data_IF_071740264008
#
_entry.id   IF_071740264008
#
_cell.length_a   1.000
_cell.length_b   1.000
_cell.length_c   1.000
_cell.angle_alpha   90.00
_cell.angle_beta   90.00
_cell.angle_gamma   90.00
#
_symmetry.space_group_name_H-M   'P 1'
#
loop_
_entity.id
_entity.type
_entity.pdbx_description
1 polymer ?
#
# COMPACT_ATOMS: atom_id res chain seq x y z
N UNK A 1 7.01 -32.04 -3.39
CA UNK A 1 7.26 -32.04 -2.34
C UNK A 1 5.79 -31.25 -1.71
N UNK A 2 5.91 -31.07 -0.20
CA UNK A 2 5.14 -30.36 0.73
C UNK A 2 5.91 -28.94 0.96
N UNK A 3 5.45 -27.74 0.76
CA UNK A 3 5.60 -26.69 0.96
C UNK A 3 4.57 -25.91 1.30
N UNK A 4 5.06 -25.29 2.54
CA UNK A 4 4.12 -24.01 2.87
C UNK A 4 4.92 -22.67 2.23
N UNK A 5 3.85 -21.71 2.26
CA UNK A 5 4.43 -20.58 1.71
C UNK A 5 3.51 -19.08 3.43
N UNK A 6 4.67 -19.32 4.10
CA UNK A 6 4.49 -18.06 5.15
C UNK A 6 4.58 -16.55 4.66
N UNK A 7 2.99 -15.88 4.31
CA UNK A 7 3.18 -14.83 3.85
C UNK A 7 2.75 -14.89 2.60
N UNK A 8 1.61 -15.61 2.39
CA UNK A 8 0.65 -15.66 0.60
C UNK A 8 -0.12 -14.54 0.78
N UNK A 9 0.65 -13.69 0.44
CA UNK A 9 0.12 -12.13 -0.55
C UNK A 9 0.69 -12.62 -2.00
N UNK A 10 0.67 -11.80 -2.71
CA UNK A 10 0.48 -11.57 -4.11
C UNK A 10 2.46 -12.61 -4.72
N UNK A 11 3.26 -11.91 -4.41
CA UNK A 11 4.54 -12.58 -4.33
C UNK A 11 4.44 -14.48 -3.69
N UNK A 12 3.78 -14.16 -2.54
CA UNK A 12 3.55 -15.60 -1.98
C UNK A 12 2.63 -16.55 -2.63
N UNK A 13 1.36 -15.99 -3.12
CA UNK A 13 0.94 -16.70 -3.95
C UNK A 13 0.81 -16.88 -5.46
N UNK A 14 1.92 -15.99 -5.89
CA UNK A 14 2.49 -16.19 -7.03
C UNK A 14 3.35 -17.71 -7.50
N UNK A 15 4.66 -17.63 -6.57
CA UNK A 15 5.21 -18.62 -6.18
C UNK A 15 4.68 -20.21 -6.17
N UNK A 16 3.76 -20.02 -4.64
CA UNK A 16 3.24 -21.24 -4.12
C UNK A 16 2.04 -21.88 -5.31
N UNK A 17 0.88 -20.86 -6.11
CA UNK A 17 0.79 -21.26 -6.97
C UNK A 17 0.68 -21.83 -7.91
N UNK A 18 2.39 -21.39 -8.66
CA UNK A 18 2.91 -22.36 -9.31
C UNK A 18 3.74 -23.11 -9.17
N UNK A 19 4.04 -23.55 -7.51
CA UNK A 19 4.34 -24.81 -7.14
C UNK A 19 3.21 -25.90 -7.26
N UNK A 20 2.41 -25.38 -6.52
CA UNK A 20 1.08 -26.15 -6.79
C UNK A 20 0.25 -26.41 -7.97
N UNK A 21 0.02 -25.88 -9.18
CA UNK A 21 -0.22 -26.08 -10.31
C UNK A 21 0.73 -27.20 -10.78
N UNK A 22 2.69 -27.39 -10.60
CA UNK A 22 2.84 -28.24 -11.00
C UNK A 22 2.94 -29.43 -10.04
N UNK A 23 1.95 -29.82 -9.33
CA UNK A 23 1.38 -30.38 -8.59
C UNK A 23 2.15 -30.75 -6.98
N UNK A 24 2.72 -29.68 -6.25
CA UNK A 24 3.09 -29.95 -5.34
C UNK A 24 1.87 -29.97 -4.17
N UNK A 25 2.04 -30.48 -2.95
CA UNK A 25 1.64 -30.28 -1.63
C UNK A 25 2.00 -28.80 -1.22
N UNK A 26 0.91 -27.84 -1.74
CA UNK A 26 1.59 -26.34 -1.32
C UNK A 26 0.31 -25.93 -0.31
N UNK A 27 0.59 -25.57 0.56
CA UNK A 27 -0.20 -24.87 2.01
C UNK A 27 0.09 -23.12 2.06
N UNK A 28 -0.63 -22.20 1.62
CA UNK A 28 -0.73 -21.05 1.55
C UNK A 28 -0.98 -20.23 2.79
N UNK A 29 -0.27 -18.96 3.52
CA UNK A 29 -0.41 -18.64 5.42
C UNK A 29 -0.57 -17.54 4.82
N UNK A 30 -1.98 -17.37 5.17
CA UNK A 30 -2.33 -15.38 5.26
C UNK A 30 -3.21 -15.41 6.28
N UNK A 31 -2.82 -14.14 7.21
CA UNK A 31 -3.56 -13.69 7.86
C UNK A 31 -5.12 -13.10 7.68
N UNK A 32 -5.61 -13.10 6.46
CA UNK A 32 -6.96 -12.36 5.97
C UNK A 32 -7.22 -13.17 5.68
N UNK A 33 -8.77 -13.55 6.31
CA UNK A 33 -9.77 -14.56 6.24
C UNK A 33 -10.73 -14.44 5.39
N UNK A 34 -11.03 -13.49 4.41
CA UNK A 34 -11.62 -13.69 3.08
C UNK A 34 -10.38 -13.80 2.36
N UNK A 35 -9.07 -13.85 1.72
CA UNK A 35 -8.25 -13.93 1.09
C UNK A 35 -7.71 -15.80 1.41
N UNK A 36 -8.09 -15.88 2.14
CA UNK A 36 -7.99 -18.11 2.90
C UNK A 36 -9.26 -18.40 2.41
N UNK A 37 -10.56 -17.94 2.62
CA UNK A 37 -12.03 -18.50 2.07
C UNK A 37 -11.71 -18.52 0.27
N UNK A 38 -11.49 -17.20 -0.14
CA UNK A 38 -11.64 -17.22 -1.36
C UNK A 38 -10.69 -18.48 -1.93
N UNK A 39 -9.46 -18.49 -2.14
CA UNK A 39 -8.63 -19.43 -2.07
C UNK A 39 -9.44 -21.20 -2.06
N UNK A 40 -9.98 -21.33 -0.59
CA UNK A 40 -10.31 -22.39 -0.68
C UNK A 40 -11.38 -22.74 -1.07
N UNK A 41 -12.28 -21.69 -1.55
CA UNK A 41 -13.92 -22.04 -2.14
C UNK A 41 -13.62 -22.35 -3.32
N UNK A 42 -12.78 -21.64 -4.07
CA UNK A 42 -12.60 -21.01 -5.57
C UNK A 42 -11.16 -21.87 -6.43
N UNK A 43 -10.30 -21.87 -5.89
CA UNK A 43 -8.97 -21.92 -5.69
C UNK A 43 -8.31 -20.40 -6.11
N UNK A 44 -7.25 -20.27 -6.05
CA UNK A 44 -5.89 -19.35 -6.32
C UNK A 44 -6.69 -18.83 -8.09
N UNK A 45 -6.97 -17.64 -8.23
CA UNK A 45 -6.88 -16.51 -9.24
C UNK A 45 -5.80 -16.42 -9.64
N UNK A 46 -4.67 -16.49 -10.87
CA UNK A 46 -3.72 -16.21 -11.59
C UNK A 46 -3.90 -15.46 -12.95
N UNK A 47 -3.67 -14.19 -12.84
CA UNK A 47 -3.87 -13.61 -14.15
C UNK A 47 -1.85 -13.27 -14.68
N UNK A 48 -2.21 -13.87 -15.89
CA UNK A 48 -0.62 -13.61 -16.91
C UNK A 48 -1.04 -13.18 -18.20
N UNK A 49 -0.13 -12.40 -19.11
CA UNK A 49 -0.01 -12.19 -20.22
C UNK A 49 -1.29 -13.08 -21.31
N UNK A 50 -0.73 -14.50 -21.12
CA UNK A 50 -1.57 -15.33 -21.51
C UNK A 50 -2.71 -15.43 -21.17
N UNK A 51 -3.65 -14.92 -20.18
CA UNK A 51 -5.02 -15.33 -19.39
C UNK A 51 -5.53 -15.58 -18.17
N UNK A 52 -6.08 -15.71 -17.57
CA UNK A 52 -6.56 -16.20 -15.91
C UNK A 52 -7.02 -17.56 -16.13
N UNK A 53 -6.30 -18.28 -14.96
CA UNK A 53 -6.53 -19.93 -14.61
C UNK A 53 -7.07 -19.67 -13.31
N UNK A 54 -7.18 -20.73 -12.59
CA UNK A 54 -7.41 -20.79 -11.36
C UNK A 54 -6.78 -22.04 -10.90
N UNK A 55 -5.80 -22.06 -9.89
CA UNK A 55 -4.98 -22.90 -9.29
C UNK A 55 -5.35 -23.83 -8.08
N UNK A 56 -6.44 -24.73 -7.88
CA UNK A 56 -6.59 -25.72 -6.26
C UNK A 56 -5.24 -25.70 -5.39
N UNK A 57 -5.62 -25.33 -4.34
CA UNK A 57 -4.80 -24.93 -3.69
C UNK A 57 -4.99 -25.11 -1.86
N UNK A 58 -4.77 -25.59 -0.73
CA UNK A 58 -5.13 -25.19 0.23
C UNK A 58 -4.52 -24.07 0.99
N UNK A 59 -5.11 -23.14 1.59
CA UNK A 59 -5.02 -21.72 2.08
C UNK A 59 -5.56 -21.73 3.71
N UNK A 60 -4.79 -21.66 4.96
CA UNK A 60 -5.12 -21.18 5.95
C UNK A 60 -4.95 -19.86 6.79
N UNK A 61 -5.23 -19.00 7.95
CA UNK A 61 -5.37 -18.32 8.80
C UNK A 61 -3.73 -18.41 9.60
N UNK A 62 -3.35 -19.59 10.29
CA UNK A 62 -2.30 -20.25 11.11
C UNK A 62 -2.19 -21.55 10.72
N UNK A 63 -0.69 -21.73 11.06
CA UNK A 63 0.00 -22.58 10.51
C UNK A 63 0.41 -23.36 12.00
N UNK A 64 -0.91 -23.28 12.90
CA UNK A 64 -0.68 -23.98 14.19
C UNK A 64 -1.61 -25.13 14.46
N UNK A 65 -0.83 -26.35 14.84
CA UNK A 65 -1.31 -27.68 14.96
C UNK A 65 -0.84 -28.33 13.60
N UNK A 66 -0.85 -28.05 12.47
CA UNK A 66 0.19 -28.37 11.47
C UNK A 66 1.28 -28.99 11.40
N UNK A 67 1.18 -30.04 10.89
CA UNK A 67 2.96 -31.33 11.06
C UNK A 67 3.65 -30.55 9.75
N UNK A 68 5.33 -30.94 10.02
CA UNK A 68 6.53 -30.94 9.28
C UNK A 68 6.12 -30.75 8.03
N UNK A 69 6.33 -29.77 7.29
CA UNK A 69 7.21 -29.81 5.74
C UNK A 69 8.09 -30.29 4.92
N UNK A 70 8.33 -30.10 3.30
CA UNK A 70 9.64 -30.19 3.41
C UNK A 70 10.38 -29.07 3.10
N UNK A 71 9.71 -28.16 2.94
CA UNK A 71 10.07 -26.65 2.55
C UNK A 71 9.20 -25.68 3.23
N UNK A 72 9.57 -24.59 4.00
CA UNK A 72 8.98 -23.32 4.07
C UNK A 72 9.62 -22.01 3.39
N UNK A 73 8.78 -21.89 3.00
CA UNK A 73 9.10 -19.99 2.04
C UNK A 73 8.45 -19.43 3.24
N UNK A 74 9.44 -18.28 3.09
CA UNK A 74 8.87 -17.23 4.05
C UNK A 74 8.89 -15.88 2.73
N UNK A 75 7.86 -15.09 2.89
CA UNK A 75 7.57 -14.26 2.16
C UNK A 75 6.57 -13.21 2.81
N UNK A 76 6.41 -12.83 4.32
CA UNK A 76 6.65 -12.00 4.80
C UNK A 76 6.81 -10.59 4.51
N UNK A 77 6.64 -9.02 4.76
CA UNK A 77 7.59 -7.83 5.61
C UNK A 77 8.57 -8.64 6.11
N UNK A 78 9.96 -7.66 6.05
CA UNK A 78 11.19 -8.44 7.00
C UNK A 78 10.94 -8.47 8.50
N UNK A 79 10.27 -7.22 8.70
CA UNK A 79 10.11 -6.85 10.13
C UNK A 79 8.40 -7.50 11.10
N UNK A 80 7.73 -8.35 9.89
CA UNK A 80 6.94 -9.53 10.39
C UNK A 80 7.38 -10.68 10.56
N UNK A 81 9.20 -11.01 10.28
CA UNK A 81 9.74 -12.56 10.29
C UNK A 81 9.26 -13.43 11.49
N UNK A 82 9.83 -12.63 12.63
CA UNK A 82 9.51 -13.20 13.63
C UNK A 82 8.35 -13.91 14.09
N UNK A 83 7.28 -12.92 13.88
CA UNK A 83 5.79 -13.05 14.29
C UNK A 83 5.45 -14.15 13.94
N UNK A 84 5.80 -13.94 12.45
CA UNK A 84 5.06 -14.82 11.81
C UNK A 84 5.29 -16.52 11.48
N UNK A 85 6.56 -16.65 12.40
CA UNK A 85 7.58 -17.82 12.30
C UNK A 85 7.20 -18.36 13.58
N UNK A 86 6.84 -17.37 14.60
CA UNK A 86 6.34 -18.12 16.27
C UNK A 86 5.33 -18.73 15.84
N UNK A 87 4.31 -18.61 14.69
CA UNK A 87 3.01 -19.39 14.72
C UNK A 87 2.90 -19.92 13.59
N UNK A 88 4.41 -20.61 13.02
CA UNK A 88 4.44 -21.89 12.12
C UNK A 88 5.54 -22.57 12.38
N UNK A 89 6.13 -22.66 13.60
CA UNK A 89 6.95 -23.04 14.04
C UNK A 89 6.90 -24.96 14.10
N UNK A 90 5.14 -25.41 13.84
CA UNK A 90 5.12 -26.89 14.24
C UNK A 90 5.29 -27.16 12.50
N UNK A 91 5.64 -26.39 11.76
CA UNK A 91 5.86 -26.71 9.80
C UNK A 91 7.45 -27.50 10.29
N UNK A 92 7.76 -27.20 10.88
CA UNK A 92 9.57 -27.24 11.42
C UNK A 92 10.20 -28.58 11.49
N UNK A 93 10.17 -29.54 11.18
CA UNK A 93 10.81 -31.02 11.65
C UNK A 93 12.50 -31.10 11.34
N UNK A 94 12.84 -31.96 11.81
CA UNK A 94 14.23 -32.19 11.77
C UNK A 94 15.20 -32.19 9.57
N UNK A 95 13.89 -32.17 8.82
CA UNK A 95 14.17 -32.33 7.41
C UNK A 95 14.08 -30.99 6.71
N UNK A 96 13.04 -30.04 7.57
CA UNK A 96 12.42 -29.03 6.57
C UNK A 96 13.74 -28.05 6.63
N UNK A 97 13.60 -27.70 5.33
CA UNK A 97 14.24 -26.76 4.85
C UNK A 97 13.46 -25.02 5.03
N UNK A 98 14.34 -23.84 5.07
CA UNK A 98 13.33 -23.04 5.95
C UNK A 98 13.70 -21.46 4.28
N UNK A 99 13.43 -21.24 3.44
CA UNK A 99 13.70 -20.39 2.28
C UNK A 99 13.58 -19.18 2.99
N UNK A 100 13.92 -18.18 2.79
CA UNK A 100 13.74 -16.96 2.63
C UNK A 100 13.70 -16.21 1.64
N UNK A 101 13.08 -15.56 1.06
CA UNK A 101 12.69 -15.06 -0.43
C UNK A 101 12.81 -13.44 -0.33
N UNK A 102 12.55 -12.40 1.00
CA UNK A 102 12.00 -11.49 1.46
C UNK A 102 13.49 -10.15 0.88
N UNK A 103 12.96 -9.35 1.17
CA UNK A 103 14.36 -7.83 0.61
C UNK A 103 14.60 -7.68 2.25
N UNK A 104 15.79 -7.26 1.44
CA UNK A 104 16.64 -6.30 3.17
C UNK A 104 17.67 -7.64 2.92
N UNK A 105 18.51 -7.39 4.67
CA UNK A 105 18.97 -8.20 5.14
C UNK A 105 18.97 -8.37 6.87
N UNK A 106 19.23 -9.67 7.23
CA UNK A 106 19.04 -10.19 8.53
C UNK A 106 17.95 -10.58 9.15
N UNK A 107 17.03 -10.66 8.35
CA UNK A 107 15.73 -11.88 8.19
C UNK A 107 16.38 -13.02 8.58
N UNK A 108 17.39 -13.89 7.34
CA UNK A 108 17.75 -14.50 7.76
C UNK A 108 18.67 -14.95 9.20
N UNK A 109 19.50 -13.95 9.86
CA UNK A 109 19.77 -14.19 10.95
C UNK A 109 18.46 -14.58 12.01
N UNK A 110 17.38 -14.06 11.79
CA UNK A 110 15.68 -14.05 12.72
C UNK A 110 15.46 -15.27 12.38
N UNK A 111 15.18 -16.06 11.20
CA UNK A 111 15.22 -17.37 11.06
C UNK A 111 16.38 -18.54 11.80
N UNK A 112 17.66 -18.32 11.67
CA UNK A 112 18.28 -18.89 12.05
C UNK A 112 18.50 -19.04 13.64
N UNK A 113 17.88 -17.95 14.42
CA UNK A 113 17.81 -17.94 15.83
C UNK A 113 16.68 -18.69 16.46
N UNK A 114 15.66 -18.84 15.43
CA UNK A 114 14.51 -19.76 15.37
C UNK A 114 14.38 -21.15 15.05
N UNK A 115 14.87 -21.48 14.46
CA UNK A 115 14.99 -22.53 13.76
C UNK A 115 16.00 -23.53 13.78
N UNK A 116 17.21 -22.99 13.76
CA UNK A 116 18.78 -23.21 13.44
C UNK A 116 19.01 -22.93 12.17
N UNK A 117 20.32 -23.14 12.07
CA UNK A 117 21.22 -22.23 10.90
C UNK A 117 21.27 -23.46 10.00
N UNK A 118 21.37 -24.30 10.19
CA UNK A 118 21.49 -25.69 9.43
C UNK A 118 20.30 -25.82 8.22
N UNK A 119 18.57 -25.06 8.83
CA UNK A 119 17.50 -25.52 8.34
C UNK A 119 17.38 -24.26 7.50
N UNK A 120 18.44 -22.87 7.79
CA UNK A 120 17.87 -21.61 6.43
C UNK A 120 18.81 -21.97 5.13
N UNK A 121 17.83 -21.24 4.13
CA UNK A 121 17.99 -20.67 2.95
C UNK A 121 18.65 -19.67 2.72
N UNK A 122 18.88 -18.97 2.18
CA UNK A 122 18.53 -17.55 1.28
C UNK A 122 18.34 -17.64 0.13
N UNK A 123 17.28 -16.77 -0.76
CA UNK A 123 17.47 -16.78 -1.92
C UNK A 123 16.96 -14.95 -1.93
N UNK A 124 17.08 -14.54 -3.55
CA UNK A 124 16.72 -13.57 -4.26
C UNK A 124 15.79 -13.67 -5.36
N UNK A 125 14.72 -13.26 -5.57
CA UNK A 125 13.51 -13.69 -6.06
C UNK A 125 13.25 -12.10 -7.31
N UNK A 126 13.55 -12.15 -9.07
CA UNK A 126 12.67 -11.10 -9.48
C UNK A 126 11.10 -11.05 -9.97
N UNK A 127 11.03 -12.00 -9.52
CA UNK A 127 9.25 -12.56 -9.36
C UNK A 127 8.48 -11.49 -8.98
N UNK A 128 7.77 -10.85 -9.53
CA UNK A 128 6.68 -10.54 -9.24
C UNK A 128 5.10 -10.83 -9.12
N UNK A 129 4.14 -9.59 -8.31
CA UNK A 129 3.18 -10.61 -8.21
C UNK A 129 2.32 -9.15 -7.86
N UNK A 130 0.96 -8.68 -8.20
CA UNK A 130 0.21 -8.21 -7.61
C UNK A 130 -1.05 -8.26 -7.24
N UNK A 131 -1.88 -8.18 -6.18
CA UNK A 131 -2.79 -8.33 -5.11
C UNK A 131 -4.41 -7.71 -6.26
N UNK A 132 -5.35 -8.19 -7.06
CA UNK A 132 -5.85 -8.05 -7.36
C UNK A 132 -7.60 -7.65 -6.32
N UNK A 133 -7.16 -8.81 -5.47
CA UNK A 133 -8.43 -9.01 -4.34
C UNK A 133 -8.29 -10.53 -3.35
N UNK A 134 -9.44 -10.68 -2.44
CA UNK A 134 -9.39 -12.20 -2.38
C UNK A 134 -9.17 -13.03 -3.18
N UNK A 135 -8.45 -13.89 -2.68
CA UNK A 135 -8.09 -15.27 -3.95
C UNK A 135 -7.53 -14.71 -5.04
N UNK A 136 -7.17 -13.72 -5.80
CA UNK A 136 -7.23 -13.16 -7.08
C UNK A 136 -5.71 -12.53 -7.22
N UNK A 137 -4.73 -13.07 -8.11
CA UNK A 137 -3.06 -12.14 -8.65
C UNK A 137 -2.83 -11.96 -9.81
N UNK A 138 -2.13 -10.72 -10.28
CA UNK A 138 -1.43 -11.08 -11.02
C UNK A 138 -0.31 -11.76 -11.17
N UNK A 139 -0.15 -12.69 -11.95
CA UNK A 139 1.26 -13.53 -11.51
C UNK A 139 2.26 -12.93 -12.16
N UNK A 140 3.86 -12.71 -11.69
CA UNK A 140 4.71 -12.40 -12.68
C UNK A 140 6.02 -13.26 -12.62
N UNK A 141 5.74 -14.62 -13.03
CA UNK A 141 6.67 -15.60 -12.93
C UNK A 141 7.10 -15.42 -14.15
N UNK A 142 7.14 -15.78 -14.87
CA UNK A 142 7.36 -15.40 -16.36
C UNK A 142 8.66 -15.39 -16.94
N UNK A 143 10.33 -15.84 -17.20
CA UNK A 143 11.10 -14.93 -17.31
C UNK A 143 11.77 -14.38 -16.27
N UNK A 144 11.31 -14.55 -15.19
CA UNK A 144 12.15 -13.97 -13.44
C UNK A 144 13.15 -15.33 -13.11
N UNK A 145 14.13 -15.17 -13.13
CA UNK A 145 14.97 -15.38 -12.61
C UNK A 145 15.00 -15.78 -10.67
N UNK A 146 14.90 -17.11 -10.14
CA UNK A 146 15.57 -16.40 -8.80
C UNK A 146 16.24 -17.40 -8.61
N UNK A 147 17.66 -16.94 -7.55
CA UNK A 147 18.79 -17.08 -6.77
C UNK A 147 18.71 -17.92 -5.18
N UNK A 148 18.67 -19.25 -5.10
CA UNK A 148 18.69 -19.70 -4.20
C UNK A 148 20.37 -20.32 -3.16
N UNK A 149 20.36 -19.93 -1.84
CA UNK A 149 21.81 -20.82 -1.99
C UNK A 149 22.29 -20.75 0.10
N UNK A 150 22.97 -21.40 -0.09
CA UNK A 150 23.76 -21.57 1.50
C UNK A 150 24.09 -20.20 2.35
N UNK A 151 23.86 -19.80 3.17
CA UNK A 151 24.72 -18.88 3.73
C UNK A 151 26.05 -18.90 3.90
N UNK A 152 27.01 -20.51 3.69
CA UNK A 152 28.18 -20.22 3.78
C UNK A 152 28.78 -20.71 1.97
N UNK A 153 27.95 -20.43 1.52
CA UNK A 153 28.54 -20.40 0.04
C UNK A 153 28.04 -22.18 -0.70
N UNK A 154 28.37 -23.10 -0.09
CA UNK A 154 28.09 -24.37 0.09
C UNK A 154 27.27 -24.74 -1.00
N UNK A 155 27.61 -25.48 -2.14
CA UNK A 155 26.56 -26.10 -3.07
C UNK A 155 25.81 -27.39 -2.18
N UNK A 156 25.05 -27.11 -1.45
CA UNK A 156 24.16 -28.83 -0.85
C UNK A 156 23.34 -29.03 -1.97
N UNK A 157 23.02 -30.37 -1.57
CA UNK A 157 21.98 -31.41 -2.61
C UNK A 157 20.64 -30.72 -2.01
N UNK A 158 20.58 -30.99 -0.61
CA UNK A 158 19.25 -29.42 -0.96
C UNK A 158 18.72 -28.17 -1.45
N UNK A 159 19.39 -27.36 -1.67
CA UNK A 159 19.55 -26.69 -2.30
C UNK A 159 19.39 -26.96 -4.01
N UNK A 160 19.81 -27.62 -4.54
CA UNK A 160 20.05 -28.25 -5.86
C UNK A 160 18.42 -29.31 -6.10
N UNK A 161 17.80 -29.73 -5.26
CA UNK A 161 16.75 -30.63 -5.22
C UNK A 161 15.29 -29.74 -5.24
N UNK A 162 15.50 -28.41 -4.00
CA UNK A 162 15.04 -27.01 -4.27
C UNK A 162 14.33 -26.57 -5.52
N UNK A 163 15.89 -26.06 -6.14
CA UNK A 163 16.15 -25.72 -7.63
C UNK A 163 15.43 -26.73 -8.74
N UNK A 164 15.53 -27.37 -8.83
CA UNK A 164 15.04 -28.59 -9.51
C UNK A 164 13.66 -28.59 -9.66
N UNK A 165 12.94 -28.81 -8.22
CA UNK A 165 11.29 -28.48 -8.16
C UNK A 165 11.07 -27.09 -8.64
N UNK A 166 11.72 -26.10 -8.43
CA UNK A 166 11.07 -25.23 -8.63
C UNK A 166 11.15 -24.79 -10.47
N UNK A 167 12.22 -25.18 -11.22
CA UNK A 167 12.51 -24.92 -12.27
C UNK A 167 11.08 -26.53 -13.09
N UNK A 168 11.06 -27.45 -12.59
CA UNK A 168 10.07 -28.47 -13.23
C UNK A 168 8.99 -27.82 -13.24
N UNK A 169 8.42 -26.78 -12.08
CA UNK A 169 7.35 -25.94 -11.86
C UNK A 169 7.14 -24.52 -12.71
N UNK A 170 8.33 -24.20 -13.70
CA UNK A 170 8.17 -23.15 -14.41
C UNK A 170 9.06 -22.34 -13.70
N UNK A 171 9.40 -22.12 -12.98
CA UNK A 171 9.86 -20.93 -11.58
C UNK A 171 11.74 -20.97 -11.91
N UNK A 172 12.21 -20.32 -12.96
CA UNK A 172 13.71 -20.25 -12.99
C UNK A 172 14.76 -19.91 -12.28
N UNK A 173 15.40 -20.76 -11.70
CA UNK A 173 15.96 -20.75 -9.90
C UNK A 173 17.41 -21.50 -9.99
N UNK A 174 18.30 -21.07 -10.24
CA UNK A 174 20.01 -21.38 -10.11
C UNK A 174 20.10 -21.12 -8.75
N UNK A 175 20.96 -22.05 -8.21
CA UNK A 175 21.85 -22.13 -6.76
C UNK A 175 23.18 -21.50 -7.52
N UNK A 176 23.28 -20.71 -6.18
CA UNK A 176 24.11 -19.83 -5.87
C UNK A 176 25.31 -20.09 -4.93
N UNK A 177 26.68 -20.16 -5.32
CA UNK A 177 27.72 -20.25 -4.02
C UNK A 177 28.39 -18.72 -3.26
N UNK A 178 27.34 -17.87 -4.44
CA UNK A 178 27.46 -16.23 -3.85
C UNK A 178 26.49 -15.58 -3.24
N UNK A 179 25.44 -16.76 -2.49
CA UNK A 179 23.81 -15.96 -2.35
C UNK A 179 24.05 -14.61 -1.24
N UNK A 180 25.12 -14.64 -0.51
CA UNK A 180 25.74 -13.13 0.16
C UNK A 180 25.47 -12.47 -0.35
N UNK A 181 26.55 -12.80 -1.34
CA UNK A 181 27.00 -11.46 -2.34
C UNK A 181 25.85 -10.70 -3.53
N UNK A 182 24.69 -11.56 -3.60
CA UNK A 182 23.89 -11.57 -4.10
C UNK A 182 22.83 -10.35 -4.26
N UNK A 183 22.38 -11.20 -2.61
CA UNK A 183 21.55 -10.12 -2.10
C UNK A 183 22.34 -8.55 -1.36
N UNK A 184 23.40 -8.78 -1.02
CA UNK A 184 24.23 -7.60 -0.71
C UNK A 184 24.17 -6.45 -1.74
N UNK A 185 24.75 -7.13 -2.72
CA UNK A 185 24.79 -6.07 -4.40
C UNK A 185 22.92 -5.58 -4.60
N UNK A 186 21.69 -6.27 -4.31
CA UNK A 186 20.53 -5.88 -4.00
C UNK A 186 20.37 -4.63 -2.85
N UNK A 187 21.09 -4.99 -2.05
CA UNK A 187 20.92 -4.10 -0.72
C UNK A 187 21.58 -2.47 -1.20
N UNK A 188 22.78 -3.12 -1.80
CA UNK A 188 23.22 -1.59 -2.20
C UNK A 188 22.54 -0.88 -3.73
N UNK A 189 21.65 -0.90 -4.25
CA UNK A 189 20.40 -0.51 -5.06
C UNK A 189 19.63 0.43 -4.03
N UNK A 190 19.15 -0.44 -2.92
CA UNK A 190 18.01 -0.06 -1.68
C UNK A 190 18.71 1.18 -1.15
N UNK A 191 19.73 0.97 -1.01
CA UNK A 191 20.39 1.61 0.21
C UNK A 191 20.67 3.24 -0.54
N UNK A 192 20.82 2.98 -1.89
CA UNK A 192 21.28 4.08 -3.09
C UNK A 192 19.84 5.32 -2.83
N UNK A 193 18.57 4.78 -3.33
CA UNK A 193 17.48 5.49 -3.80
C UNK A 193 16.50 5.31 -2.25
N UNK A 194 16.25 4.39 -1.63
CA UNK A 194 15.21 4.29 -0.89
C UNK A 194 15.05 5.36 0.16
N UNK A 195 15.78 5.58 1.03
CA UNK A 195 15.99 6.77 2.06
C UNK A 195 15.76 7.85 1.72
N UNK A 196 16.71 8.30 0.78
CA UNK A 196 16.31 9.50 -0.10
C UNK A 196 15.69 10.11 -0.46
N UNK A 197 14.82 9.18 -0.54
CA UNK A 197 13.41 9.37 -2.14
C UNK A 197 12.36 9.63 -0.82
N UNK A 198 12.47 8.80 -0.40
CA UNK A 198 11.52 9.13 1.28
C UNK A 198 11.47 9.91 1.98
N UNK A 199 12.73 10.63 2.29
CA UNK A 199 12.92 11.53 3.10
C UNK A 199 12.24 12.66 2.35
N UNK A 200 12.84 13.20 1.00
CA UNK A 200 12.90 14.22 0.15
C UNK A 200 10.98 14.43 -0.61
N UNK A 201 10.27 12.98 -0.69
CA UNK A 201 9.45 12.98 -1.09
C UNK A 201 9.57 12.82 -2.56
N UNK A 202 10.80 12.74 -2.91
CA UNK A 202 10.84 12.69 -4.60
C UNK A 202 10.58 11.24 -5.28
N UNK A 203 10.43 11.34 -6.47
CA UNK A 203 10.11 9.97 -7.60
C UNK A 203 12.07 10.27 -7.97
N UNK A 204 12.34 9.53 -8.61
CA UNK A 204 13.17 9.25 -9.39
C UNK A 204 13.61 10.60 -10.25
N UNK A 205 12.99 10.57 -11.37
CA UNK A 205 13.07 12.13 -12.35
C UNK A 205 14.13 13.50 -11.31
N UNK A 206 12.90 13.74 -10.74
CA UNK A 206 14.16 14.93 -10.21
C UNK A 206 14.65 14.78 -9.19
N UNK A 207 14.64 13.34 -8.07
CA UNK A 207 15.53 12.77 -7.45
C UNK A 207 17.47 13.00 -7.72
N UNK A 208 17.27 12.48 -9.29
CA UNK A 208 18.51 11.97 -9.78
C UNK A 208 19.28 13.11 -10.26
N UNK A 209 18.51 14.60 -10.44
CA UNK A 209 18.85 16.18 -10.80
C UNK A 209 19.38 16.68 -9.71
N UNK A 210 19.65 16.08 -8.40
CA UNK A 210 20.27 17.36 -7.47
C UNK A 210 21.75 16.39 -6.48
N UNK A 211 22.86 16.94 -7.25
CA UNK A 211 24.10 16.32 -6.67
C UNK A 211 24.41 16.27 -5.42
N UNK A 212 23.30 17.29 -4.31
CA UNK A 212 23.31 16.92 -3.07
C UNK A 212 23.30 15.18 -2.59
N UNK A 213 21.89 14.94 -2.94
CA UNK A 213 21.64 13.82 -3.03
C UNK A 213 21.88 12.57 -3.84
N UNK A 214 22.38 12.82 -4.99
CA UNK A 214 23.87 11.75 -5.41
C UNK A 214 25.07 11.84 -4.18
N UNK A 215 25.70 12.74 -3.74
CA UNK A 215 26.90 12.50 -2.97
C UNK A 215 26.36 12.44 -1.80
N UNK A 216 24.96 12.01 -1.48
CA UNK A 216 24.37 11.36 0.21
C UNK A 216 24.28 9.85 -0.57
N UNK A 217 23.82 9.72 -1.51
CA UNK A 217 23.97 8.38 -1.74
C UNK A 217 24.90 7.18 -1.90
N UNK A 218 25.89 8.07 -2.70
CA UNK A 218 26.61 7.45 -3.22
C UNK A 218 27.83 7.15 -1.47
N UNK A 219 27.56 8.19 -0.67
CA UNK A 219 28.13 7.97 0.84
C UNK A 219 27.86 6.77 1.06
N UNK A 220 26.34 6.27 1.35
CA UNK A 220 25.61 5.33 2.25
C UNK A 220 26.29 3.96 1.16
N UNK A 221 26.12 4.03 0.33
CA UNK A 221 26.39 2.96 -0.81
C UNK A 221 28.08 2.52 -0.27
N UNK A 222 28.96 3.61 -0.26
CA UNK A 222 29.95 3.16 -0.15
C UNK A 222 30.19 2.53 1.43
N UNK A 223 29.64 3.05 2.01
CA UNK A 223 29.66 2.63 3.83
C UNK A 223 29.42 1.01 3.89
N UNK A 224 28.20 0.66 3.16
CA UNK A 224 27.58 -0.25 3.09
C UNK A 224 29.16 -1.33 2.17
N UNK A 225 29.39 -0.87 1.28
CA UNK A 225 31.00 -2.11 0.69
C UNK A 225 31.90 -1.84 1.39
N UNK A 226 32.26 -1.01 2.16
CA UNK A 226 33.07 -0.89 3.57
C UNK A 226 32.78 -2.23 4.28
N UNK A 227 31.59 -2.48 5.20
CA UNK A 227 30.92 -3.68 5.94
C UNK A 227 30.96 -4.28 5.39
N UNK A 228 30.69 -4.38 3.87
CA UNK A 228 30.46 -6.34 3.11
C UNK A 228 31.95 -6.53 2.99
N UNK A 229 32.58 -5.58 2.65
CA UNK A 229 34.44 -5.96 2.38
C UNK A 229 35.18 -6.43 3.98
N UNK A 230 34.90 -5.63 4.94
CA UNK A 230 35.06 -6.53 6.27
C UNK A 230 34.64 -7.82 6.87
N UNK A 231 33.37 -7.76 6.24
CA UNK A 231 32.65 -9.13 6.77
C UNK A 231 32.61 -10.56 5.74
N UNK A 232 33.84 -10.46 4.67
CA UNK A 232 34.32 -10.64 3.78
C UNK A 232 33.28 -11.37 2.51
N UNK A 233 32.15 -10.51 2.46
CA UNK A 233 31.09 -10.90 1.62
C UNK A 233 31.56 -10.58 -0.03
N UNK A 234 31.42 -11.19 -1.44
CA UNK A 234 31.99 -10.96 -2.34
C UNK A 234 30.99 -10.17 -3.07
N UNK A 235 30.90 -8.60 -2.82
CA UNK A 235 29.98 -7.97 -4.29
C UNK A 235 30.06 -8.15 -5.63
N UNK A 236 29.36 -8.15 -6.33
CA UNK A 236 29.53 -7.91 -7.92
C UNK A 236 29.83 -6.22 -8.31
N UNK A 237 29.17 -5.32 -7.46
CA UNK A 237 30.11 -3.90 -7.62
C UNK A 237 31.20 -3.57 -7.19
N UNK A 238 31.81 -2.36 -8.06
CA UNK A 238 33.19 -1.97 -7.68
C UNK A 238 33.16 -0.91 -7.24
N UNK A 239 31.96 0.10 -7.72
CA UNK A 239 31.75 1.38 -7.68
C UNK A 239 30.89 1.99 -7.12
N UNK A 240 30.39 2.85 -6.27
CA UNK A 240 29.16 3.33 -5.42
C UNK A 240 28.36 3.64 -6.58
N UNK A 241 28.82 4.50 -7.41
CA UNK A 241 28.33 5.21 -8.29
C UNK A 241 27.15 3.88 -9.28
N UNK A 242 28.03 2.80 -9.30
CA UNK A 242 27.13 1.35 -10.12
C UNK A 242 25.89 1.28 -9.28
N UNK A 243 25.39 1.31 -8.46
CA UNK A 243 24.54 0.65 -7.69
C UNK A 243 23.49 1.90 -7.79
N UNK A 244 23.75 3.16 -7.22
CA UNK A 244 22.82 4.17 -7.85
C UNK A 244 22.38 4.56 -9.54
N UNK A 245 23.11 4.70 -10.29
CA UNK A 245 22.84 3.93 -11.75
C UNK A 245 21.83 2.90 -12.23
N UNK A 246 22.32 1.84 -11.43
CA UNK A 246 21.74 0.44 -11.52
C UNK A 246 20.12 0.99 -11.01
N UNK A 247 19.69 1.67 -9.94
CA UNK A 247 18.52 1.82 -9.05
C UNK A 247 17.09 2.26 -10.37
N UNK A 248 18.32 2.97 -10.79
CA UNK A 248 16.69 3.85 -12.32
C UNK A 248 17.05 2.89 -13.17
N UNK A 249 17.61 2.00 -13.20
CA UNK A 249 18.11 1.62 -14.94
C UNK A 249 16.77 1.04 -15.48
N UNK A 250 15.75 1.39 -16.43
CA UNK A 250 14.89 1.05 -16.88
C UNK A 250 13.25 1.56 -16.59
N UNK A 251 13.19 2.41 -15.08
CA UNK A 251 12.17 2.61 -14.77
C UNK A 251 11.82 4.06 -15.09
N UNK A 252 10.54 4.57 -15.06
CA UNK A 252 10.09 6.09 -15.48
C UNK A 252 10.44 6.57 -14.71
N UNK A 253 10.23 8.13 -15.38
CA UNK A 253 10.55 9.05 -14.44
C UNK A 253 9.63 9.63 -13.77
N UNK A 254 8.66 9.29 -13.11
CA UNK A 254 7.70 9.14 -12.07
C UNK A 254 7.94 8.24 -11.03
N UNK A 255 8.80 7.00 -11.12
CA UNK A 255 8.98 5.99 -10.40
C UNK A 255 9.05 6.25 -8.90
N UNK A 256 8.81 6.02 -7.90
CA UNK A 256 8.54 5.76 -6.57
C UNK A 256 9.14 4.30 -5.91
N UNK A 257 10.05 4.70 -4.76
CA UNK A 257 10.28 3.58 -4.26
C UNK A 257 9.56 3.05 -3.28
N UNK A 258 9.71 1.49 -3.13
CA UNK A 258 8.66 0.85 -1.89
C UNK A 258 8.89 1.39 -0.55
N UNK A 259 9.78 2.06 -0.34
CA UNK A 259 9.68 2.90 1.19
C UNK A 259 9.09 4.17 0.95
N UNK A 260 8.99 5.09 -0.26
CA UNK A 260 8.58 5.91 -0.27
C UNK A 260 7.39 5.93 -0.32
N UNK A 261 6.28 4.46 -1.30
CA UNK A 261 4.99 4.31 -1.57
C UNK A 261 4.77 3.89 -0.31
N UNK A 262 5.31 3.26 0.54
CA UNK A 262 4.94 2.89 2.48
C UNK A 262 4.30 4.31 3.31
N UNK A 263 5.38 5.17 3.52
CA UNK A 263 5.44 6.70 3.85
C UNK A 263 3.86 7.36 3.18
N UNK A 264 3.62 7.07 1.88
CA UNK A 264 2.58 7.63 1.77
C UNK A 264 1.38 7.18 1.81
N UNK A 265 1.35 5.92 2.33
CA UNK A 265 0.34 5.00 3.00
C UNK A 265 0.25 5.02 4.46
N UNK A 266 1.39 5.79 5.01
CA UNK A 266 0.95 6.24 6.42
C UNK A 266 1.61 4.91 7.31
N UNK A 267 2.31 3.64 6.17
CA UNK A 267 3.01 2.50 6.83
C UNK A 267 4.62 2.89 7.05
N UNK A 268 4.76 1.99 8.58
CA UNK A 268 5.53 1.60 8.88
C UNK A 268 6.74 0.63 7.46
N UNK A 269 8.05 1.47 7.25
CA UNK A 269 8.90 1.07 5.97
C UNK A 269 9.78 0.34 6.55
N UNK A 270 10.78 -0.91 5.80
CA UNK A 270 12.04 -1.59 5.56
C UNK A 270 12.67 -1.06 6.22
N UNK A 271 12.84 -0.10 6.45
CA UNK A 271 14.10 0.92 6.89
C UNK A 271 15.40 0.33 7.70
N UNK A 272 15.22 -0.11 8.69
CA UNK A 272 15.87 -1.21 9.80
C UNK A 272 16.45 -2.71 8.51
N UNK A 273 16.07 -3.23 7.78
CA UNK A 273 16.30 -4.07 6.88
C UNK A 273 17.35 -3.33 5.83
N UNK A 274 17.24 -2.27 5.30
CA UNK A 274 17.78 -1.79 4.11
C UNK A 274 18.92 -1.17 5.20
N UNK A 275 18.78 0.50 5.31
CA UNK A 275 20.24 1.19 5.84
C UNK A 275 20.21 0.43 7.20
N UNK A 276 19.25 0.15 8.24
CA UNK A 276 19.33 -0.51 9.59
C UNK A 276 20.31 -2.03 9.62
N UNK A 277 20.57 -2.61 8.35
CA UNK A 277 20.78 -3.89 8.28
C UNK A 277 22.65 -3.57 7.97
N UNK A 278 22.71 -2.07 7.59
CA UNK A 278 24.50 -1.73 6.91
C UNK A 278 24.88 -1.45 8.37
N UNK A 279 24.18 -0.81 9.19
CA UNK A 279 24.54 -0.35 10.73
C UNK A 279 25.07 -1.10 11.68
N UNK A 280 23.73 -2.29 11.52
CA UNK A 280 24.20 -3.46 12.57
C UNK A 280 25.54 -4.19 12.28
N UNK A 281 25.52 -4.57 10.67
CA UNK A 281 26.80 -5.04 10.12
C UNK A 281 28.17 -4.75 10.19
N UNK A 282 28.17 -3.23 9.94
CA UNK A 282 29.03 -2.58 10.66
C UNK A 282 29.56 -1.96 12.05
N UNK A 283 28.66 -2.50 12.83
CA UNK A 283 28.49 -2.21 14.61
C UNK A 283 29.48 -3.95 14.51
N UNK A 284 28.73 -5.03 13.76
CA UNK A 284 29.43 -6.48 14.11
C UNK A 284 31.41 -6.34 13.56
N UNK A 285 31.38 -5.82 12.89
CA UNK A 285 32.69 -5.22 12.27
C UNK A 285 33.66 -4.15 12.00
N UNK A 286 33.35 -3.57 13.19
CA UNK A 286 34.01 -2.42 13.17
C UNK A 286 33.92 -1.27 12.56
N UNK A 287 33.26 -1.28 11.46
CA UNK A 287 33.37 -0.32 10.36
C UNK A 287 32.09 0.74 10.40
N UNK A 288 32.39 2.07 10.86
CA UNK A 288 31.28 3.28 11.28
C UNK A 288 30.76 3.42 9.61
N UNK A 289 29.44 3.85 10.47
CA UNK A 289 28.07 3.38 9.11
C UNK A 289 27.38 5.52 9.36
N UNK A 290 28.05 6.00 9.47
CA UNK A 290 27.21 7.65 9.83
C UNK A 290 26.05 7.85 9.00
N UNK A 291 26.33 7.96 7.90
CA UNK A 291 25.28 8.27 6.88
C UNK A 291 24.15 7.31 6.92
N UNK A 292 24.34 6.43 7.05
CA UNK A 292 22.80 5.01 7.29
C UNK A 292 22.41 4.97 8.38
N UNK A 293 23.07 5.43 9.41
CA UNK A 293 22.51 5.85 11.02
C UNK A 293 21.97 6.82 10.62
N UNK A 294 22.14 7.78 10.34
CA UNK A 294 21.35 9.61 10.48
C UNK A 294 20.19 9.06 9.44
N UNK A 295 20.60 7.98 8.28
CA UNK A 295 19.39 7.83 7.11
C UNK A 295 18.38 7.15 8.22
N UNK A 296 18.56 6.57 8.93
CA UNK A 296 17.89 5.34 9.58
C UNK A 296 17.18 6.26 10.64
N UNK A 297 17.65 7.17 11.15
CA UNK A 297 17.48 8.26 12.48
C UNK A 297 16.05 9.25 11.64
N UNK A 298 15.98 9.47 10.17
CA UNK A 298 15.55 10.52 9.45
C UNK A 298 14.17 9.54 9.41
N UNK A 299 13.90 8.44 9.27
CA UNK A 299 12.99 7.66 8.47
C UNK A 299 12.37 7.50 9.53
N UNK A 300 13.14 6.97 10.72
CA UNK A 300 12.13 6.72 12.31
C UNK A 300 11.57 7.98 12.67
N UNK A 301 12.13 9.16 12.80
CA UNK A 301 11.30 10.36 12.83
C UNK A 301 9.75 10.79 12.35
N UNK A 302 9.78 10.48 10.62
CA UNK A 302 8.51 10.54 9.94
C UNK A 302 7.58 9.55 10.32
N UNK A 303 8.75 8.12 10.21
CA UNK A 303 7.38 7.05 10.84
C UNK A 303 6.55 7.39 12.26
N UNK A 304 6.97 7.95 13.08
CA UNK A 304 6.84 8.72 14.51
C UNK A 304 5.58 9.81 13.82
N UNK A 305 6.03 10.50 13.30
CA UNK A 305 5.27 11.97 12.88
C UNK A 305 3.94 11.46 12.08
N UNK A 306 4.17 10.39 11.49
CA UNK A 306 2.52 10.34 10.94
C UNK A 306 1.89 9.57 11.43
N UNK A 307 2.52 8.52 12.52
CA UNK A 307 1.71 8.00 13.31
C UNK A 307 1.11 8.67 15.02
N UNK A 308 1.33 9.93 14.86
CA UNK A 308 0.91 11.21 16.24
C UNK A 308 -0.31 11.41 15.78
N UNK A 309 -1.74 11.37 16.41
CA UNK A 309 -2.80 12.18 16.53
C UNK A 309 -2.77 13.85 16.29
N UNK A 310 -3.77 14.59 15.31
CA UNK A 310 -3.65 16.29 15.07
C UNK A 310 -3.71 16.58 16.69
N UNK A 311 -4.50 16.31 17.87
CA UNK A 311 -5.12 17.00 19.28
C UNK A 311 -3.48 17.26 19.79
N UNK A 312 -1.91 16.20 19.54
CA UNK A 312 -0.92 16.52 19.93
C UNK A 312 -0.14 17.34 19.33
N UNK A 313 -0.52 18.19 18.17
CA UNK A 313 0.36 18.81 17.37
C UNK A 313 -0.36 20.16 17.91
N UNK A 314 -1.15 20.67 18.34
CA UNK A 314 -1.25 21.69 19.33
C UNK A 314 -0.91 22.47 20.10
N UNK A 315 -0.24 21.21 21.44
CA UNK A 315 0.22 21.48 22.29
C UNK A 315 2.15 21.58 22.11
N UNK A 316 2.65 21.25 21.40
CA UNK A 316 3.73 21.73 20.67
C UNK A 316 4.44 23.06 20.73
N UNK A 317 3.38 23.95 20.82
CA UNK A 317 3.89 25.53 19.74
C UNK A 317 3.28 26.77 20.42
N UNK A 318 3.41 26.40 22.08
CA UNK A 318 3.07 27.76 22.37
C UNK A 318 3.87 29.06 22.84
N UNK A 319 3.69 30.33 21.71
CA UNK A 319 4.29 31.20 21.96
C UNK A 319 2.99 32.58 20.92
N UNK A 320 1.80 32.62 21.69
CA UNK A 320 1.73 34.39 21.69
C UNK A 320 1.02 35.11 20.46
N UNK A 321 -0.54 34.51 20.31
CA UNK A 321 -0.80 36.21 20.00
C UNK A 321 -2.24 36.07 19.95
N UNK A 322 -3.50 36.98 20.20
CA UNK A 322 -4.79 36.94 20.13
C UNK A 322 -5.75 37.74 19.25
N UNK A 323 -7.30 36.89 19.17
CA UNK A 323 -8.46 37.63 18.23
C UNK A 323 -8.84 38.42 17.97
N UNK A 324 -10.23 38.68 17.57
CA UNK A 324 -11.81 39.76 17.32
C UNK A 324 -13.13 39.29 17.73
N UNK A 325 -14.05 39.75 17.43
CA UNK A 325 -15.33 39.37 17.48
C UNK A 325 -16.39 40.28 17.06
N UNK A 326 -17.60 39.97 16.22
CA UNK A 326 -18.61 40.47 15.65
C UNK A 326 -19.87 39.97 16.47
N UNK A 327 -21.19 40.87 15.77
CA UNK A 327 -22.06 40.53 16.82
C UNK A 327 -23.76 39.62 16.93
N UNK A 328 -24.14 39.07 15.51
CA UNK A 328 -25.76 38.73 15.31
C UNK A 328 -25.98 37.97 13.87
N UNK A 329 -27.21 37.11 14.33
CA UNK A 329 -27.69 35.72 13.70
C UNK A 329 -29.44 35.52 12.98
N UNK A 330 -29.62 34.77 12.19
CA UNK A 330 -30.42 34.70 11.91
C UNK A 330 -30.87 33.23 10.83
N UNK A 331 -32.03 32.13 10.31
CA UNK A 331 -31.95 31.30 9.85
C UNK A 331 -33.24 30.97 8.87
N UNK A 332 -33.35 29.93 7.97
CA UNK A 332 -34.94 29.54 7.33
C UNK A 332 -34.83 27.60 6.80
N UNK A 333 -35.97 26.43 7.00
CA UNK A 333 -35.77 25.18 6.98
C UNK A 333 -35.92 24.54 6.05
N UNK A 334 -37.07 24.39 4.66
CA UNK A 334 -37.37 23.42 4.14
C UNK A 334 -37.80 23.69 2.73
N UNK A 335 -37.22 22.77 1.74
CA UNK A 335 -37.56 23.03 0.16
C UNK A 335 -37.45 21.12 -0.31
N UNK A 336 -38.76 20.81 -1.33
CA UNK A 336 -39.19 19.74 -2.19
C UNK A 336 -38.88 19.94 -3.59
N UNK A 337 -38.29 18.23 -4.14
CA UNK A 337 -38.06 18.58 -5.57
C UNK A 337 -38.25 17.63 -6.24
N UNK A 338 -38.54 17.36 -7.56
CA UNK A 338 -38.48 15.60 -8.30
C UNK A 338 -37.29 15.85 -9.53
N UNK A 339 -36.83 14.43 -9.60
CA UNK A 339 -35.46 14.04 -10.08
C UNK A 339 -35.62 12.85 -10.95
N UNK A 340 -34.81 13.05 -12.08
CA UNK A 340 -35.34 11.82 -12.85
C UNK A 340 -34.32 10.00 -11.97
N UNK A 341 -33.18 10.59 -11.64
CA UNK A 341 -32.47 9.46 -11.25
C UNK A 341 -32.63 9.98 -9.46
N UNK A 342 -33.06 9.61 -8.66
CA UNK A 342 -33.54 9.46 -7.01
C UNK A 342 -32.07 9.33 -6.45
N UNK A 343 -31.66 8.32 -6.92
CA UNK A 343 -30.33 7.90 -6.44
C UNK A 343 -28.68 8.90 -6.34
N UNK A 344 -28.65 9.13 -7.71
CA UNK A 344 -27.26 10.14 -7.88
C UNK A 344 -27.84 11.37 -6.99
N UNK A 345 -29.04 12.22 -6.90
CA UNK A 345 -29.56 13.06 -5.85
C UNK A 345 -28.93 13.01 -4.88
N UNK A 346 -29.72 12.01 -4.33
CA UNK A 346 -29.08 11.71 -2.71
C UNK A 346 -28.04 11.64 -2.59
N UNK A 347 -26.93 10.50 -3.14
CA UNK A 347 -25.39 10.77 -3.53
C UNK A 347 -25.05 12.24 -3.42
N UNK A 348 -25.22 12.89 -4.45
CA UNK A 348 -24.98 14.42 -4.69
C UNK A 348 -25.27 15.43 -3.28
N UNK A 349 -26.48 15.30 -2.40
CA UNK A 349 -26.65 16.33 -2.00
C UNK A 349 -25.81 15.78 -0.36
N UNK A 350 -25.69 14.24 -0.28
CA UNK A 350 -24.95 13.98 0.95
C UNK A 350 -23.40 14.06 0.86
N UNK A 351 -22.83 13.16 -0.32
CA UNK A 351 -21.23 13.36 -0.78
C UNK A 351 -20.64 14.56 -1.00
N UNK A 352 -21.58 15.63 -1.76
CA UNK A 352 -20.79 17.29 -2.16
C UNK A 352 -21.37 17.78 -0.90
N UNK A 353 -22.31 17.87 -0.24
CA UNK A 353 -23.04 18.72 0.50
C UNK A 353 -23.78 18.67 2.37
N UNK A 354 -23.05 17.34 2.59
CA UNK A 354 -23.18 16.68 3.64
C UNK A 354 -24.70 17.01 4.28
N UNK A 355 -25.25 16.36 3.44
CA UNK A 355 -26.72 16.45 3.44
C UNK A 355 -27.52 15.10 3.79
N UNK A 356 -27.08 14.71 5.45
CA UNK A 356 -27.30 13.55 5.47
C UNK A 356 -29.07 12.50 5.65
N UNK A 357 -28.99 11.55 5.71
CA UNK A 357 -30.86 11.28 5.72
C UNK A 357 -31.35 11.41 7.39
N UNK A 358 -32.47 12.04 6.89
CA UNK A 358 -33.64 12.31 8.00
C UNK A 358 -34.58 11.42 8.03
N UNK A 359 -35.17 10.95 6.71
CA UNK A 359 -36.39 10.18 6.62
C UNK A 359 -36.31 9.82 5.33
N UNK A 360 -37.43 8.57 4.68
CA UNK A 360 -37.04 7.95 3.39
C UNK A 360 -38.50 6.98 3.32
N UNK A 361 -39.24 7.38 2.28
CA UNK A 361 -40.81 6.40 2.00
C UNK A 361 -40.15 5.15 0.64
N UNK A 362 -40.57 3.83 1.56
CA UNK A 362 -40.32 3.08 0.54
C UNK A 362 -39.25 2.57 0.54
N UNK A 363 -38.83 1.24 0.11
CA UNK A 363 -37.55 0.60 0.41
C UNK A 363 -36.37 1.26 0.35
N UNK A 364 -35.33 1.01 1.30
CA UNK A 364 -34.10 1.80 1.38
C UNK A 364 -32.86 1.99 0.01
N UNK A 365 -33.50 0.36 -0.89
CA UNK A 365 -32.40 0.37 -2.09
C UNK A 365 -33.53 1.22 -3.56
N UNK A 366 -34.58 1.67 -3.27
CA UNK A 366 -35.54 2.12 -4.38
C UNK A 366 -36.38 2.86 -3.75
N UNK A 367 -36.19 3.91 -3.37
CA UNK A 367 -36.85 4.53 -2.53
C UNK A 367 -37.66 5.72 -3.17
N UNK A 368 -38.86 6.10 -2.68
CA UNK A 368 -39.86 6.89 -3.91
C UNK A 368 -39.33 8.02 -3.65
N UNK A 369 -39.19 8.27 -2.13
CA UNK A 369 -39.11 9.71 -2.16
C UNK A 369 -38.16 9.60 -0.11
N UNK A 370 -36.99 10.77 -0.42
CA UNK A 370 -35.78 10.60 0.35
C UNK A 370 -35.89 12.22 0.72
N UNK A 371 -35.64 12.24 2.62
CA UNK A 371 -35.62 13.62 3.46
C UNK A 371 -34.55 13.68 3.53
N UNK A 372 -33.40 15.06 3.62
CA UNK A 372 -32.38 15.25 4.13
C UNK A 372 -32.08 15.72 5.58
N UNK A 373 -31.40 15.76 6.33
CA UNK A 373 -30.57 16.92 7.37
C UNK A 373 -30.30 17.95 6.51
N UNK A 374 -31.12 19.33 7.54
CA UNK A 374 -30.45 20.60 6.52
C UNK A 374 -31.72 21.04 5.61
N UNK A 375 -32.56 19.96 5.46
CA UNK A 375 -33.97 20.59 4.82
C UNK A 375 -35.03 20.26 3.62
N UNK A 376 -33.97 19.35 2.80
CA UNK A 376 -34.15 19.43 1.42
C UNK A 376 -35.07 17.91 1.38
N UNK A 377 -35.96 17.69 0.58
CA UNK A 377 -36.64 16.70 -0.05
C UNK A 377 -36.41 16.27 -1.64
N UNK A 378 -36.36 14.66 -1.93
CA UNK A 378 -36.08 14.49 -2.88
C UNK A 378 -37.12 13.49 -3.15
N UNK A 379 -37.89 13.33 -4.42
CA UNK A 379 -38.95 12.77 -5.19
C UNK A 379 -38.81 11.80 -6.59
N UNK A 380 -38.55 10.53 -6.31
CA UNK A 380 -38.15 9.61 -8.10
C UNK A 380 -38.95 9.69 -8.70
N UNK A 381 -38.91 9.99 -9.82
CA UNK A 381 -39.49 10.17 -11.21
C UNK A 381 -39.21 9.97 -12.68
N UNK A 382 -38.17 8.48 -12.63
CA UNK A 382 -38.02 8.35 -13.75
C UNK A 382 -37.90 8.39 -15.16
N UNK A 383 -39.51 8.68 -15.74
CA UNK A 383 -39.88 9.21 -16.71
C UNK A 383 -39.79 10.46 -16.93
N UNK A 384 -39.26 11.18 -16.08
CA UNK A 384 -38.99 12.80 -16.02
C UNK A 384 -37.94 13.14 -17.04
N UNK A 385 -38.86 14.24 -17.94
CA UNK A 385 -37.82 14.65 -18.96
C UNK A 385 -37.37 16.31 -18.86
N UNK A 386 -36.56 16.97 -18.81
CA UNK A 386 -36.77 18.89 -18.95
C UNK A 386 -36.46 19.32 -19.95
N UNK A 387 -36.87 20.43 -20.34
CA UNK A 387 -36.53 20.74 -21.66
C UNK A 387 -35.24 21.78 -21.35
N UNK A 388 -34.15 21.73 -22.79
CA UNK A 388 -33.19 22.03 -22.86
C UNK A 388 -33.07 23.51 -22.60
N UNK A 389 -32.30 24.17 -21.33
CA UNK A 389 -31.84 25.42 -20.94
C UNK A 389 -30.60 25.45 -20.46
N UNK A 390 -29.73 26.22 -21.54
CA UNK A 390 -28.75 26.54 -20.96
C UNK A 390 -27.77 27.48 -20.31
N UNK A 391 -28.85 28.34 -19.76
CA UNK A 391 -28.67 29.60 -19.60
C UNK A 391 -29.17 29.92 -17.97
N UNK A 392 -30.36 28.98 -17.21
CA UNK A 392 -30.35 29.10 -16.44
C UNK A 392 -31.56 27.51 -16.26
N UNK A 393 -31.19 26.49 -15.24
CA UNK A 393 -31.73 25.76 -15.27
C UNK A 393 -33.36 25.34 -15.61
N UNK A 394 -34.48 24.22 -15.23
CA UNK A 394 -35.43 23.72 -15.08
C UNK A 394 -36.20 24.40 -13.94
N UNK A 395 -35.01 24.47 -12.42
CA UNK A 395 -35.91 25.52 -11.60
C UNK A 395 -34.84 26.60 -12.01
N UNK A 396 -34.71 28.08 -11.41
CA UNK A 396 -33.93 29.70 -11.52
C UNK A 396 -32.76 28.78 -10.46
N UNK A 397 -32.66 28.84 -9.72
CA UNK A 397 -31.17 27.86 -9.07
C UNK A 397 -31.72 27.90 -7.53
N UNK A 398 -31.13 27.03 -6.90
CA UNK A 398 -31.31 26.97 -5.34
C UNK A 398 -30.22 27.12 -4.57
N UNK A 399 -30.14 28.41 -3.78
CA UNK A 399 -28.85 29.04 -2.87
C UNK A 399 -28.79 27.91 -1.84
N UNK A 400 -27.46 27.69 -1.34
CA UNK A 400 -27.30 26.67 -0.59
C UNK A 400 -25.96 27.31 0.42
N UNK A 401 -26.17 27.05 1.68
CA UNK A 401 -24.84 27.81 2.39
C UNK A 401 -24.25 26.76 2.95
N UNK A 402 -22.63 27.09 2.65
CA UNK A 402 -22.07 25.19 2.64
C UNK A 402 -20.65 26.09 3.59
N UNK A 403 -19.80 25.53 4.84
CA UNK A 403 -18.56 25.48 5.59
C UNK A 403 -17.42 25.82 4.85
N UNK A 404 -17.53 25.55 3.75
CA UNK A 404 -16.55 25.50 2.70
C UNK A 404 -17.23 25.35 1.16
N UNK A 405 -17.03 26.56 0.78
CA UNK A 405 -17.29 26.56 -0.49
C UNK A 405 -16.61 25.78 -1.93
N UNK A 406 -15.22 25.88 -1.48
CA UNK A 406 -14.45 25.45 -2.51
C UNK A 406 -14.39 23.92 -2.58
N UNK A 407 -14.61 23.24 -0.93
CA UNK A 407 -14.69 22.06 -0.95
C UNK A 407 -15.82 21.43 -1.66
N UNK A 408 -16.82 22.40 -1.46
CA UNK A 408 -18.35 21.54 -2.45
C UNK A 408 -18.24 21.64 -3.46
N UNK A 409 -17.78 23.24 -3.82
CA UNK A 409 -17.84 23.43 -5.94
C UNK A 409 -17.07 22.02 -6.32
N UNK A 410 -15.92 21.65 -5.46
CA UNK A 410 -14.69 20.37 -6.02
C UNK A 410 -15.43 19.86 -6.15
N UNK A 411 -16.16 19.58 -4.96
CA UNK A 411 -16.89 18.24 -4.55
C UNK A 411 -17.93 17.53 -5.88
N UNK A 412 -18.42 18.74 -6.54
CA UNK A 412 -19.43 18.70 -7.42
C UNK A 412 -19.06 18.52 -9.03
N UNK A 413 -18.09 19.12 -8.86
CA UNK A 413 -16.86 19.04 -10.30
C UNK A 413 -17.14 17.67 -10.94
N UNK A 414 -16.73 16.15 -10.07
CA UNK A 414 -17.25 15.09 -10.79
C UNK A 414 -18.60 14.36 -11.02
N UNK A 415 -19.50 15.37 -10.71
CA UNK A 415 -20.99 14.88 -11.10
C UNK A 415 -21.43 15.56 -12.18
N UNK A 416 -20.68 15.72 -13.31
CA UNK A 416 -21.45 16.13 -14.79
C UNK A 416 -22.16 17.42 -14.61
N UNK A 417 -21.74 18.32 -13.70
CA UNK A 417 -22.28 19.49 -13.71
C UNK A 417 -21.79 20.48 -14.64
N UNK A 418 -22.44 21.63 -14.81
CA UNK A 418 -21.99 22.69 -15.67
C UNK A 418 -22.16 24.15 -14.83
N UNK A 419 -20.91 24.65 -15.33
CA UNK A 419 -21.18 26.16 -14.36
C UNK A 419 -21.63 27.29 -15.16
N UNK A 420 -22.55 28.07 -14.82
CA UNK A 420 -23.98 28.68 -15.57
C UNK A 420 -23.14 30.58 -15.66
N UNK A 421 -23.44 30.97 -16.87
CA UNK A 421 -22.94 32.55 -17.02
C UNK A 421 -22.74 33.40 -15.61
N UNK A 422 -23.54 32.92 -14.96
CA UNK A 422 -23.91 33.86 -13.68
C UNK A 422 -22.41 34.43 -12.22
N UNK A 423 -22.00 32.98 -12.64
CA UNK A 423 -20.85 33.04 -11.92
C UNK A 423 -20.11 31.22 -11.30
N UNK A 424 -18.88 30.97 -11.02
CA UNK A 424 -18.65 29.89 -11.12
C UNK A 424 -19.42 28.85 -9.81
N UNK A 425 -19.88 29.35 -8.97
CA UNK A 425 -20.44 28.86 -7.72
C UNK A 425 -22.11 28.50 -8.18
N UNK A 426 -22.24 29.38 -9.57
CA UNK A 426 -23.77 28.59 -10.07
C UNK A 426 -23.34 27.33 -10.76
N UNK A 427 -24.33 26.17 -10.43
CA UNK A 427 -23.89 25.12 -10.94
C UNK A 427 -25.08 24.27 -11.98
N UNK A 428 -25.82 23.77 -12.79
CA UNK A 428 -26.35 23.10 -13.51
C UNK A 428 -26.09 21.62 -13.16
N UNK A 429 -27.08 20.90 -12.39
CA UNK A 429 -26.63 19.35 -12.34
C UNK A 429 -27.13 18.68 -13.88
N UNK A 430 -26.94 17.30 -13.94
CA UNK A 430 -26.99 16.12 -15.53
C UNK A 430 -28.69 16.13 -15.69
N UNK A 431 -29.07 16.29 -14.96
CA UNK A 431 -30.53 16.54 -15.14
C UNK A 431 -31.66 18.02 -15.37
N UNK A 432 -30.64 19.14 -15.19
CA UNK A 432 -30.82 20.11 -15.78
C UNK A 432 -30.99 21.10 -14.39
N UNK A 433 -31.11 20.56 -13.03
CA UNK A 433 -31.31 21.66 -11.94
C UNK A 433 -30.10 22.49 -11.92
N UNK A 434 -30.65 23.27 -11.40
CA UNK A 434 -29.72 24.61 -10.92
C UNK A 434 -29.58 25.19 -9.45
N UNK A 435 -28.19 25.25 -8.99
CA UNK A 435 -27.86 25.68 -7.41
C UNK A 435 -26.77 26.47 -7.68
N UNK A 436 -26.83 27.17 -6.57
CA UNK A 436 -26.01 28.60 -5.95
C UNK A 436 -25.94 28.10 -4.84
N UNK A 437 -24.09 27.68 -4.81
CA UNK A 437 -23.40 27.13 -3.77
C UNK A 437 -22.35 28.80 -2.69
N UNK A 438 -23.01 29.16 -1.39
CA UNK A 438 -22.40 30.36 -0.86
C UNK A 438 -21.77 29.68 0.51
N UNK A 439 -20.55 30.47 0.30
CA UNK A 439 -19.50 30.30 1.60
C UNK A 439 -20.21 30.94 2.88
N UNK A 440 -20.68 30.05 3.97
CA UNK A 440 -20.60 30.51 5.18
C UNK A 440 -19.74 30.69 6.11
N UNK A 441 -20.32 31.52 7.15
CA UNK A 441 -19.23 32.12 8.40
C UNK A 441 -18.76 30.89 9.43
N UNK A 442 -17.43 29.94 9.51
CA UNK A 442 -16.97 29.23 10.04
C UNK A 442 -18.37 28.60 11.69
N UNK A 443 -18.70 27.18 11.23
CA UNK A 443 -19.80 26.91 12.45
C UNK A 443 -20.67 27.31 12.31
N UNK A 444 -21.65 27.91 11.28
CA UNK A 444 -22.87 28.52 11.39
C UNK A 444 -24.11 27.83 10.89
N UNK A 445 -23.28 26.72 10.18
CA UNK A 445 -24.07 25.58 9.34
C UNK A 445 -24.36 24.86 10.14
N UNK A 446 -23.33 24.30 11.22
CA UNK A 446 -23.34 23.75 12.38
C UNK A 446 -23.80 24.13 13.30
N UNK A 447 -24.09 25.47 13.97
CA UNK A 447 -25.17 25.92 14.99
C UNK A 447 -26.50 26.20 14.45
N UNK A 448 -26.87 26.19 13.22
CA UNK A 448 -28.30 26.03 13.03
C UNK A 448 -28.65 24.72 12.61
N UNK A 449 -27.91 23.38 12.06
CA UNK A 449 -28.18 22.19 12.35
C UNK A 449 -28.45 21.47 13.42
N UNK A 450 -27.97 22.52 14.77
CA UNK A 450 -28.23 22.22 15.49
C UNK A 450 -29.84 22.55 16.37
N UNK A 451 -30.21 23.81 15.65
CA UNK A 451 -31.78 23.65 15.78
C UNK A 451 -32.51 22.89 15.54
N UNK A 452 -33.46 22.34 16.93
CA UNK A 452 -34.65 21.11 16.79
C UNK A 452 -35.79 21.84 16.49
N UNK A 453 -36.16 21.66 15.03
CA UNK A 453 -37.60 22.84 14.83
C UNK A 453 -38.73 21.65 14.92
N UNK A 454 -38.61 20.87 15.78
CA UNK A 454 -40.13 19.85 15.76
C UNK A 454 -39.52 18.87 17.20
N UNK A 455 -38.59 19.73 18.24
CA UNK A 455 -38.62 19.23 18.88
C UNK A 455 -39.57 18.82 20.33
#
# INVERSE_FOLDING_TARGET
MKIAVVGAGALGCAIGGTLAEAGNEVLLINRNQAHVDAINQHGLAMRTPEGERWVRTRAVTSAQGLGPVDLVIVLVKSFHTRQAMETSLSLVGQQTVVLSLQNGLGHEDILADMVGREHVLAGKTYVGGVMLGPGRIISGVVGKETLIGELDGSLSNRAKAIAATFNAAGLATTVSDNILGTMWDKLLINVATGAVSSITRLPYGPLYQIPEIEATALAAVQEAMDVAAASGVKLSFTDPRAAWLKASAGLPYDFKTSMLQSLEKGSVTEIDFINGAVVRWGQRCGVPTPVNATLVACIKGIERSLNTPFAERSTMNTSASKPFTPPTKAYVEHVAVRVKDIHWHIRFFYEVLGMDVREIDGPTDDPRQYWTLGGMQLMACPDFEAPPSNDAGWLAHLGVMVDDLEAALKAAEPWGVTTLPQGRNWLQLPDGLAVELIQAAPGSVAQALAVKPRA
#
